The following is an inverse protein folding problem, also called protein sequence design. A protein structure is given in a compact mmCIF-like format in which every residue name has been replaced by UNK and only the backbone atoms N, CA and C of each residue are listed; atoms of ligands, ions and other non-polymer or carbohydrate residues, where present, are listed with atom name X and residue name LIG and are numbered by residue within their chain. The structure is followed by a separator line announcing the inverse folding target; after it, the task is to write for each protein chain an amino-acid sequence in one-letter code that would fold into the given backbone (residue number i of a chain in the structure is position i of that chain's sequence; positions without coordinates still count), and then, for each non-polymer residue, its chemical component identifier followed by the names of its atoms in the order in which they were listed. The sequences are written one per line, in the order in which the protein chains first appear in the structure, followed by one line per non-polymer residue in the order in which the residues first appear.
data_IF_477234531198
#
_entry.id   IF_477234531198
#
_cell.length_a   1.000
_cell.length_b   1.000
_cell.length_c   1.000
_cell.angle_alpha   90.00
_cell.angle_beta   90.00
_cell.angle_gamma   90.00
#
_symmetry.space_group_name_H-M   'P 1'
#
loop_
_entity.id
_entity.type
_entity.pdbx_description
1 polymer ?
#
# COMPACT_ATOMS: atom_id res chain seq x y z
N UNK A 1 17.71 2.37 -24.07
CA UNK A 1 16.31 3.35 -24.52
C UNK A 1 15.05 2.67 -23.04
N UNK A 2 15.01 4.45 -22.81
CA UNK A 2 13.90 3.87 -21.46
C UNK A 2 12.95 3.40 -21.87
N UNK A 3 12.25 2.76 -21.34
CA UNK A 3 10.77 1.84 -21.63
C UNK A 3 9.92 3.48 -21.77
N UNK A 4 9.25 3.44 -22.81
CA UNK A 4 7.98 4.38 -22.28
C UNK A 4 6.74 4.03 -21.09
N UNK A 5 6.62 5.38 -20.33
CA UNK A 5 5.22 4.71 -19.28
C UNK A 5 4.31 3.53 -19.59
N UNK A 6 3.39 3.94 -20.81
CA UNK A 6 2.85 3.11 -21.26
C UNK A 6 2.93 1.49 -21.67
N UNK A 7 4.18 1.36 -21.92
CA UNK A 7 4.44 0.24 -22.15
C UNK A 7 4.78 -0.94 -20.62
N UNK A 8 5.75 -0.21 -19.74
CA UNK A 8 5.73 -0.55 -18.28
C UNK A 8 4.10 -0.42 -17.57
N UNK A 9 2.94 0.58 -17.72
CA UNK A 9 1.96 0.28 -17.41
C UNK A 9 1.05 -1.25 -18.08
N UNK A 10 1.57 -0.98 -19.50
CA UNK A 10 0.77 -3.08 -20.38
C UNK A 10 1.52 -4.27 -19.68
N UNK A 11 2.46 -3.84 -19.46
CA UNK A 11 3.91 -4.74 -18.66
C UNK A 11 3.23 -5.20 -17.30
N UNK A 12 2.97 -4.42 -16.65
CA UNK A 12 2.12 -4.72 -15.10
C UNK A 12 1.00 -5.21 -15.18
N UNK A 13 0.20 -4.73 -15.83
CA UNK A 13 -1.56 -4.97 -16.20
C UNK A 13 -0.61 -6.74 -16.34
N UNK A 14 -0.03 -7.16 -17.33
CA UNK A 14 0.10 -8.67 -17.60
C UNK A 14 0.62 -9.45 -16.72
N UNK A 15 1.53 -9.14 -15.78
CA UNK A 15 2.24 -9.99 -15.10
C UNK A 15 1.29 -9.71 -13.63
N UNK A 16 0.29 -8.74 -13.41
CA UNK A 16 -0.72 -8.74 -12.20
C UNK A 16 -1.80 -9.66 -12.81
N UNK A 17 -2.28 -10.24 -14.17
CA UNK A 17 -3.23 -10.95 -14.52
C UNK A 17 -2.51 -12.17 -14.71
N UNK A 18 -1.01 -12.64 -14.69
CA UNK A 18 -0.39 -13.68 -14.99
C UNK A 18 -0.60 -14.16 -13.47
N UNK A 19 -0.22 -13.38 -12.22
CA UNK A 19 -0.19 -13.57 -10.84
C UNK A 19 -1.75 -13.98 -10.01
N UNK A 20 -3.05 -13.43 -10.36
CA UNK A 20 -3.84 -13.91 -10.58
C UNK A 20 -4.47 -15.29 -11.07
N UNK A 21 -4.06 -15.40 -12.20
CA UNK A 21 -3.82 -16.63 -12.84
C UNK A 21 -3.58 -17.93 -12.15
N UNK A 22 -2.26 -17.19 -11.52
CA UNK A 22 -1.47 -18.55 -10.33
C UNK A 22 -2.04 -18.64 -9.19
N UNK A 23 -2.67 -17.61 -8.81
CA UNK A 23 -3.21 -17.54 -7.66
C UNK A 23 -4.65 -18.60 -7.64
N UNK A 24 -5.17 -18.38 -9.10
CA UNK A 24 -7.16 -19.09 -9.02
C UNK A 24 -6.67 -20.83 -9.22
N UNK A 25 -5.03 -20.71 -9.89
CA UNK A 25 -4.73 -22.34 -10.35
C UNK A 25 -4.09 -22.86 -9.35
N UNK A 26 -4.21 -22.52 -7.67
CA UNK A 26 -2.94 -22.62 -6.88
C UNK A 26 -1.43 -23.29 -7.39
N UNK A 27 -1.16 -22.29 -8.14
CA UNK A 27 0.41 -22.41 -8.73
C UNK A 27 1.43 -21.75 -8.11
N UNK A 28 1.59 -22.52 -6.79
CA UNK A 28 2.69 -21.80 -6.23
C UNK A 28 3.98 -21.59 -6.55
N UNK A 29 4.61 -22.57 -7.69
CA UNK A 29 5.49 -22.92 -8.57
C UNK A 29 6.10 -21.47 -8.88
N UNK A 30 4.89 -20.97 -9.72
CA UNK A 30 4.93 -19.78 -10.63
C UNK A 30 4.74 -18.77 -10.00
N UNK A 31 3.98 -18.66 -8.58
CA UNK A 31 3.70 -17.29 -8.21
C UNK A 31 5.23 -16.76 -7.14
N UNK A 32 6.21 -17.95 -7.45
CA UNK A 32 7.45 -17.39 -6.61
C UNK A 32 8.21 -16.66 -7.66
N UNK A 33 7.78 -16.46 -8.93
CA UNK A 33 8.49 -15.96 -10.25
C UNK A 33 7.67 -14.53 -10.58
N UNK A 34 6.33 -14.68 -10.32
CA UNK A 34 5.29 -14.25 -10.71
C UNK A 34 5.69 -12.53 -9.64
N UNK A 35 4.93 -13.08 -8.45
CA UNK A 35 4.58 -12.00 -7.42
C UNK A 35 5.70 -10.83 -7.44
N UNK A 36 6.79 -11.20 -7.26
CA UNK A 36 8.06 -10.41 -7.11
C UNK A 36 8.40 -9.35 -7.67
N UNK A 37 7.51 -9.52 -9.16
CA UNK A 37 7.56 -8.72 -10.26
C UNK A 37 7.27 -7.54 -9.90
N UNK A 38 5.58 -7.79 -9.31
CA UNK A 38 4.71 -6.63 -9.60
C UNK A 38 5.21 -5.06 -9.01
N UNK A 39 5.92 -5.26 -7.69
CA UNK A 39 6.43 -4.14 -7.04
C UNK A 39 7.66 -3.73 -8.00
N UNK A 40 8.35 -3.96 -8.46
CA UNK A 40 9.67 -3.56 -8.90
C UNK A 40 8.93 -2.75 -10.21
N UNK A 41 7.77 -3.58 -11.30
CA UNK A 41 7.30 -2.68 -11.80
C UNK A 41 6.60 -1.37 -12.06
N UNK A 42 5.81 -1.32 -10.50
CA UNK A 42 5.28 -0.47 -10.37
C UNK A 42 6.28 1.44 -9.60
N UNK A 43 7.09 0.62 -9.17
CA UNK A 43 8.47 1.36 -8.59
C UNK A 43 9.03 2.09 -10.08
N UNK A 44 9.06 1.04 -11.03
CA UNK A 44 9.79 1.46 -12.40
C UNK A 44 9.00 2.17 -13.38
N UNK A 45 7.22 2.70 -13.38
CA UNK A 45 6.45 3.08 -13.65
C UNK A 45 6.85 4.15 -12.61
N UNK A 46 6.63 4.63 -11.78
CA UNK A 46 6.71 5.75 -10.76
C UNK A 46 7.99 6.31 -11.00
N UNK A 47 9.14 5.71 -11.63
CA UNK A 47 10.47 6.61 -11.86
C UNK A 47 10.47 7.49 -13.22
N UNK A 48 9.96 6.55 -14.10
CA UNK A 48 9.26 7.11 -15.25
C UNK A 48 8.70 8.20 -15.21
N UNK A 49 8.01 8.98 -14.31
CA UNK A 49 7.55 10.12 -13.98
C UNK A 49 8.56 11.21 -13.24
N UNK A 50 9.09 10.75 -12.71
CA UNK A 50 10.25 11.44 -11.76
C UNK A 50 11.44 12.43 -12.05
N UNK A 51 11.47 13.09 -11.93
CA UNK A 51 13.07 13.90 -11.95
C UNK A 51 14.42 13.61 -11.65
N UNK A 52 14.58 13.29 -12.73
CA UNK A 52 16.33 12.28 -12.20
C UNK A 52 16.91 12.78 -11.42
N UNK A 53 16.96 13.95 -10.76
CA UNK A 53 17.87 15.03 -10.15
C UNK A 53 17.31 15.06 -8.25
N UNK A 54 16.49 13.69 -8.19
CA UNK A 54 16.09 13.94 -6.65
C UNK A 54 16.66 12.42 -6.51
N UNK A 55 17.21 12.60 -4.97
CA UNK A 55 17.77 11.25 -4.79
C UNK A 55 16.85 10.43 -4.34
N UNK A 56 17.11 8.96 -4.66
CA UNK A 56 15.99 8.22 -4.66
C UNK A 56 15.87 7.31 -3.36
N UNK A 57 16.38 7.73 -2.65
CA UNK A 57 17.06 7.44 -1.47
C UNK A 57 16.04 8.02 0.01
N UNK A 58 15.93 9.29 -0.87
CA UNK A 58 14.85 10.13 0.08
C UNK A 58 13.46 9.98 -0.01
N UNK A 59 13.62 9.74 -0.95
CA UNK A 59 11.69 9.24 -1.73
C UNK A 59 11.27 7.66 -0.59
N UNK A 60 9.94 8.61 0.02
CA UNK A 60 9.41 7.80 1.09
C UNK A 60 8.34 6.68 0.16
N UNK A 61 7.75 7.28 -1.37
CA UNK A 61 7.35 6.21 -2.15
C UNK A 61 8.18 5.17 -2.06
N UNK A 62 9.12 5.36 -2.81
CA UNK A 62 10.34 4.33 -2.97
C UNK A 62 10.77 3.27 -2.42
N UNK A 63 10.98 4.16 -0.80
CA UNK A 63 11.74 2.79 0.23
C UNK A 63 10.21 2.41 0.79
N UNK A 64 8.84 2.75 0.84
CA UNK A 64 7.40 2.31 0.92
C UNK A 64 7.29 0.90 -0.31
N UNK A 65 7.45 1.01 -1.33
CA UNK A 65 7.39 -0.16 -2.35
C UNK A 65 8.86 -1.04 -1.87
N UNK A 66 9.99 -0.78 -1.67
CA UNK A 66 10.80 -1.53 -1.58
C UNK A 66 10.23 -2.37 -0.33
N UNK A 67 10.08 -2.11 0.72
CA UNK A 67 9.63 -2.71 1.87
C UNK A 67 8.82 -3.44 1.98
N UNK A 68 7.30 -3.28 0.54
CA UNK A 68 6.17 -4.04 0.06
C UNK A 68 7.28 -5.10 -0.60
N UNK A 69 7.92 -5.00 -1.47
CA UNK A 69 8.52 -5.92 -2.12
C UNK A 69 9.25 -6.75 -1.36
N UNK A 70 10.06 -6.62 -0.36
CA UNK A 70 10.56 -7.58 0.59
C UNK A 70 9.60 -8.34 1.61
N UNK A 71 8.73 -7.78 1.78
CA UNK A 71 7.38 -8.21 2.36
C UNK A 71 6.91 -9.66 1.83
N UNK A 72 6.57 -9.27 0.26
CA UNK A 72 5.78 -9.93 -0.65
C UNK A 72 6.77 -11.59 -0.95
N UNK A 73 8.28 -11.21 -0.97
CA UNK A 73 9.19 -11.93 -1.04
C UNK A 73 8.72 -12.97 0.13
N UNK A 74 9.24 -12.59 1.35
CA UNK A 74 8.73 -13.33 2.64
C UNK A 74 7.47 -14.01 2.96
N UNK A 75 6.30 -12.73 2.76
CA UNK A 75 5.37 -13.45 2.94
C UNK A 75 5.01 -14.96 2.06
N UNK A 76 5.69 -15.16 1.07
CA UNK A 76 5.45 -16.74 0.50
C UNK A 76 6.10 -17.76 1.03
N UNK A 77 6.49 -17.47 2.03
CA UNK A 77 6.98 -18.84 2.90
C UNK A 77 6.17 -18.77 4.66
N UNK A 78 5.70 -19.92 4.92
CA UNK A 78 4.87 -19.83 5.93
C UNK A 78 5.98 -18.84 7.55
N UNK A 79 7.28 -19.89 7.23
CA UNK A 79 8.21 -19.56 8.39
C UNK A 79 8.89 -18.00 8.02
N UNK A 80 8.97 -17.35 7.00
CA UNK A 80 9.07 -15.60 7.10
C UNK A 80 7.70 -15.03 7.58
N UNK A 81 6.48 -15.30 8.08
CA UNK A 81 5.49 -14.72 7.95
C UNK A 81 6.02 -13.38 8.93
N UNK A 82 6.34 -13.45 10.14
CA UNK A 82 6.82 -12.63 11.36
C UNK A 82 7.58 -11.35 10.79
N UNK A 83 8.65 -12.13 9.90
CA UNK A 83 9.67 -10.65 9.07
C UNK A 83 9.08 -10.62 8.17
N UNK A 84 8.08 -10.50 7.03
CA UNK A 84 6.99 -10.51 6.22
C UNK A 84 6.07 -9.15 6.98
N UNK A 85 5.66 -9.87 8.03
CA UNK A 85 5.04 -8.80 8.53
C UNK A 85 5.39 -7.03 8.66
N UNK A 86 6.53 -7.35 9.04
CA UNK A 86 7.46 -6.09 9.76
C UNK A 86 8.18 -5.54 8.60
N UNK A 87 8.11 -6.12 7.86
CA UNK A 87 8.27 -5.25 6.62
C UNK A 87 7.18 -4.63 5.83
N UNK A 88 6.23 -5.08 5.72
CA UNK A 88 4.87 -4.32 5.92
C UNK A 88 4.65 -3.19 6.28
N UNK A 89 4.79 -3.73 7.89
CA UNK A 89 4.50 -2.56 8.68
C UNK A 89 6.06 -1.38 8.42
N UNK A 90 7.22 -1.50 8.00
CA UNK A 90 7.99 -0.78 7.67
C UNK A 90 7.35 0.22 6.45
N UNK A 91 7.05 -0.78 5.83
CA UNK A 91 6.15 -0.22 4.15
C UNK A 91 5.14 0.79 4.41
N UNK A 92 4.21 1.00 5.20
CA UNK A 92 3.25 1.70 5.83
C UNK A 92 3.65 2.66 6.71
N UNK A 93 4.99 2.84 7.46
CA UNK A 93 5.47 3.91 8.56
C UNK A 93 5.74 5.13 7.18
N UNK A 94 6.43 4.20 5.68
CA UNK A 94 7.82 5.54 4.58
C UNK A 94 6.07 5.92 4.06
N UNK A 95 4.91 5.44 4.08
CA UNK A 95 3.95 5.47 3.07
C UNK A 95 3.16 6.34 4.38
N UNK A 96 2.99 6.53 5.55
CA UNK A 96 2.59 7.52 6.37
C UNK A 96 3.62 9.08 6.47
N UNK A 97 4.75 8.49 6.29
CA UNK A 97 6.08 9.71 6.15
C UNK A 97 5.48 10.90 5.03
N UNK A 98 5.26 9.95 4.14
CA UNK A 98 4.80 10.68 2.37
C UNK A 98 3.73 11.22 2.71
N UNK A 99 2.75 10.59 2.98
CA UNK A 99 1.23 11.63 3.25
C UNK A 99 1.62 12.87 4.26
N UNK A 100 2.50 12.60 5.75
CA UNK A 100 2.37 13.84 6.79
C UNK A 100 3.58 15.14 5.98
N UNK A 101 4.11 14.52 5.20
CA UNK A 101 5.57 15.33 4.15
C UNK A 101 4.48 16.37 3.34
N UNK A 102 3.94 15.29 2.41
CA UNK A 102 2.88 16.57 1.63
C UNK A 102 2.54 17.81 1.89
N UNK A 103 2.78 19.09 1.58
CA UNK A 103 2.62 20.17 1.62
C UNK A 103 1.36 20.48 1.37
N UNK A 104 0.82 21.29 2.27
CA UNK A 104 -0.62 22.03 1.88
C UNK A 104 -0.66 23.22 2.83
N UNK A 105 -1.50 24.54 2.26
CA UNK A 105 -1.74 25.74 2.42
C UNK A 105 -3.34 25.46 3.42
N UNK A 106 -4.26 24.44 3.13
CA UNK A 106 -5.63 24.45 3.72
C UNK A 106 -5.41 23.55 4.69
N UNK A 107 -6.96 23.86 5.88
CA UNK A 107 -7.09 23.27 6.67
C UNK A 107 -7.15 21.93 6.95
N UNK A 108 -6.99 20.97 8.00
CA UNK A 108 -6.64 19.93 8.16
C UNK A 108 -7.92 18.97 8.13
N UNK A 109 -8.21 17.92 7.33
CA UNK A 109 -9.23 17.36 7.06
C UNK A 109 -9.98 16.96 8.42
N UNK A 110 -9.25 16.23 9.79
CA UNK A 110 -10.06 15.66 10.82
C UNK A 110 -10.75 16.99 11.50
N UNK A 111 -9.63 17.91 11.25
CA UNK A 111 -10.36 19.38 11.98
C UNK A 111 -11.99 19.70 11.83
N UNK A 112 -11.95 19.57 10.24
CA UNK A 112 -13.18 19.59 9.42
C UNK A 112 -14.30 18.53 9.50
N UNK A 113 -13.83 17.58 9.80
CA UNK A 113 -15.25 16.03 9.67
C UNK A 113 -13.88 15.20 10.42
N UNK A 114 -14.20 15.02 12.01
CA UNK A 114 -13.57 14.09 12.60
C UNK A 114 -14.49 12.92 12.81
N UNK A 115 -15.02 12.28 12.16
CA UNK A 115 -16.19 11.58 11.93
C UNK A 115 -15.18 10.45 11.47
N UNK A 116 -14.51 10.85 10.27
CA UNK A 116 -13.66 9.74 9.81
C UNK A 116 -12.75 9.33 10.40
N UNK A 117 -11.73 10.27 11.22
CA UNK A 117 -10.83 9.24 12.52
C UNK A 117 -11.83 8.32 13.09
N UNK A 118 -13.24 8.75 13.78
CA UNK A 118 -13.45 7.87 14.80
C UNK A 118 -14.07 6.71 13.56
N UNK A 119 -14.64 6.36 12.33
CA UNK A 119 -14.96 5.52 11.55
C UNK A 119 -13.22 4.45 11.60
N UNK A 120 -12.80 4.82 11.42
CA UNK A 120 -11.19 4.48 11.14
C UNK A 120 -10.91 3.71 12.98
N UNK A 121 -11.12 4.25 13.67
CA UNK A 121 -10.68 3.57 15.48
C UNK A 121 -11.62 2.81 15.07
N UNK A 122 -13.26 3.11 15.17
CA UNK A 122 -13.95 2.22 15.43
C UNK A 122 -13.96 0.76 14.35
N UNK A 123 -13.83 0.96 13.12
CA UNK A 123 -13.15 -0.21 12.31
C UNK A 123 -11.86 -0.93 13.07
N UNK A 124 -11.18 -0.42 13.53
CA UNK A 124 -10.12 -0.81 13.99
C UNK A 124 -9.85 -1.67 15.34
N UNK A 125 -10.83 -1.38 16.29
CA UNK A 125 -11.35 -1.88 17.20
C UNK A 125 -12.48 -2.98 17.51
N UNK A 126 -13.16 -3.11 16.28
CA UNK A 126 -14.13 -3.94 15.61
C UNK A 126 -13.12 -5.25 15.24
N UNK A 127 -12.41 -4.87 14.26
CA UNK A 127 -11.85 -6.00 14.10
C UNK A 127 -10.52 -6.30 14.62
N UNK A 128 -10.28 -5.85 15.34
CA UNK A 128 -9.42 -6.36 16.97
C UNK A 128 -9.91 -7.41 17.52
N UNK A 129 -11.67 -6.96 18.31
CA UNK A 129 -12.21 -7.88 18.81
C UNK A 129 -12.40 -8.99 18.17
N UNK A 130 -12.96 -9.18 17.14
CA UNK A 130 -13.15 -10.06 15.90
C UNK A 130 -12.19 -10.99 16.16
N UNK A 131 -10.76 -10.70 15.93
CA UNK A 131 -9.31 -11.73 15.64
C UNK A 131 -8.55 -12.01 16.97
N UNK A 132 -9.09 -11.03 18.15
CA UNK A 132 -8.13 -11.15 19.14
C UNK A 132 -8.35 -12.85 20.19
N UNK A 133 -9.52 -13.40 19.92
CA UNK A 133 -9.64 -14.84 20.53
C UNK A 133 -8.54 -16.04 20.08
N UNK A 134 -8.38 -15.85 18.51
CA UNK A 134 -7.85 -16.41 17.86
C UNK A 134 -6.05 -16.29 17.59
N UNK A 135 -6.07 -15.13 17.75
CA UNK A 135 -4.51 -14.68 17.52
C UNK A 135 -3.41 -15.04 18.13
N UNK A 136 -3.33 -15.86 19.48
CA UNK A 136 -2.46 -16.42 20.68
C UNK A 136 -1.67 -15.34 21.06
N UNK A 137 -0.06 -15.36 20.03
CA UNK A 137 1.11 -15.24 20.57
C UNK A 137 1.15 -13.80 19.69
N UNK A 138 0.30 -14.04 18.55
CA UNK A 138 0.53 -12.36 17.72
C UNK A 138 -0.59 -11.77 17.71
N UNK A 139 -1.44 -11.29 19.02
CA UNK A 139 -2.27 -10.67 19.74
C UNK A 139 -1.34 -9.02 19.28
N UNK A 140 -0.17 -9.04 19.88
CA UNK A 140 1.04 -7.92 20.12
C UNK A 140 0.74 -7.85 18.33
N UNK A 141 1.61 -8.51 17.70
CA UNK A 141 2.52 -7.79 16.60
C UNK A 141 1.35 -7.53 15.57
N UNK A 142 -0.08 -7.97 15.56
CA UNK A 142 -0.64 -7.70 14.71
C UNK A 142 -1.52 -6.33 15.31
N UNK A 143 -1.80 -6.12 16.58
CA UNK A 143 -2.45 -4.99 17.21
C UNK A 143 -0.94 -4.08 16.35
N UNK A 144 0.00 -4.33 16.68
CA UNK A 144 0.74 -2.78 16.31
C UNK A 144 0.19 -2.55 14.86
N UNK A 145 0.71 -3.56 14.30
CA UNK A 145 0.30 -3.86 12.65
C UNK A 145 -1.10 -3.29 12.66
N UNK A 146 -2.54 -3.43 13.26
CA UNK A 146 -3.56 -2.51 12.56
C UNK A 146 -3.63 -1.54 13.05
N UNK A 147 -2.71 -0.85 14.11
CA UNK A 147 -2.66 0.82 14.65
C UNK A 147 -1.68 1.39 13.37
N UNK A 148 -0.58 0.77 12.74
CA UNK A 148 -0.29 1.48 12.20
C UNK A 148 -0.53 1.62 10.74
N UNK A 149 -1.88 0.65 9.91
CA UNK A 149 -2.37 0.46 8.94
C UNK A 149 -3.64 1.83 8.94
N UNK A 150 -4.40 1.23 10.05
CA UNK A 150 -5.22 2.73 10.10
C UNK A 150 -4.61 3.96 10.47
N UNK A 151 -3.43 4.19 11.02
CA UNK A 151 -3.05 5.40 10.83
C UNK A 151 -2.42 5.88 9.46
N UNK A 152 -1.88 4.85 8.98
CA UNK A 152 -1.65 5.02 6.77
C UNK A 152 -3.21 5.75 6.45
N UNK A 153 -4.40 4.91 6.78
CA UNK A 153 -5.62 5.51 6.24
C UNK A 153 -5.81 6.54 6.28
N UNK A 154 -5.63 6.92 8.05
CA UNK A 154 -6.17 7.94 8.30
C UNK A 154 -4.87 9.05 7.86
N UNK A 155 -3.93 9.53 7.38
CA UNK A 155 -2.89 9.95 6.76
C UNK A 155 -3.05 10.38 5.37
N UNK A 156 -4.21 9.35 4.45
CA UNK A 156 -4.32 9.28 3.75
C UNK A 156 -5.63 10.11 2.99
N UNK A 157 -6.61 10.06 4.54
CA UNK A 157 -7.39 10.74 4.36
C UNK A 157 -7.58 12.46 5.16
N UNK A 158 -6.34 12.72 5.39
CA UNK A 158 -6.28 13.69 5.79
C UNK A 158 -5.44 14.69 4.36
N UNK A 159 -5.05 14.02 3.33
CA UNK A 159 -4.73 14.66 1.86
C UNK A 159 -6.17 14.97 1.34
N UNK A 160 -7.29 14.38 1.61
CA UNK A 160 -8.36 15.26 0.90
C UNK A 160 -8.46 16.61 0.82
N UNK A 161 -7.90 17.50 1.80
CA UNK A 161 -8.40 18.98 1.90
C UNK A 161 -6.88 19.31 1.99
N UNK A 162 -5.48 18.70 1.01
CA UNK A 162 -4.68 19.59 1.13
C UNK A 162 -4.02 18.98 -0.28
N UNK A 163 -5.04 18.36 -1.02
CA UNK A 163 -4.40 17.89 -2.58
C UNK A 163 -5.51 18.21 -3.27
N UNK A 164 -5.37 18.29 -4.92
CA UNK A 164 -6.67 18.43 -5.77
C UNK A 164 -7.48 16.82 -5.53
N UNK A 165 -8.41 17.20 -5.50
CA UNK A 165 -9.69 16.09 -5.10
C UNK A 165 -9.38 14.83 -6.26
N UNK A 166 -9.20 14.92 -6.92
CA UNK A 166 -8.39 13.51 -7.79
C UNK A 166 -7.22 13.21 -7.64
N UNK A 167 -6.03 13.59 -6.87
CA UNK A 167 -5.24 13.15 -6.07
C UNK A 167 -5.18 12.37 -4.90
N UNK A 168 -5.87 13.43 -4.11
CA UNK A 168 -6.65 12.61 -2.59
C UNK A 168 -7.53 11.00 -2.88
N UNK A 169 -8.35 11.38 -3.46
CA UNK A 169 -8.75 9.73 -3.84
C UNK A 169 -7.78 8.90 -4.41
N UNK A 170 -7.10 9.31 -5.07
CA UNK A 170 -6.01 7.92 -5.42
C UNK A 170 -5.51 7.61 -4.19
N UNK A 171 -5.25 8.21 -3.41
CA UNK A 171 -4.56 8.06 -1.47
C UNK A 171 -5.45 7.12 -0.73
N UNK A 172 -6.45 7.59 -0.77
CA UNK A 172 -7.52 7.28 -0.47
C UNK A 172 -7.97 5.84 -0.69
N UNK A 173 -8.68 5.56 -2.17
CA UNK A 173 -8.82 4.27 -2.20
C UNK A 173 -7.76 3.05 -2.40
N UNK A 174 -6.36 4.09 -2.65
CA UNK A 174 -5.33 3.24 -2.44
C UNK A 174 -5.03 2.57 -1.33
N UNK A 175 -5.19 3.46 0.24
CA UNK A 175 -4.96 3.01 1.61
C UNK A 175 -6.63 1.93 2.30
N UNK A 176 -7.22 2.32 1.31
CA UNK A 176 -8.24 1.84 2.08
C UNK A 176 -8.22 0.23 1.33
N UNK A 177 -8.13 0.12 -0.16
CA UNK A 177 -7.84 -0.89 -0.37
C UNK A 177 -6.61 -1.63 0.41
N UNK A 178 -5.36 -1.21 0.56
CA UNK A 178 -4.53 -1.86 1.19
C UNK A 178 -5.43 -2.14 2.39
N UNK A 179 -5.88 -1.81 2.86
CA UNK A 179 -6.42 -2.07 4.64
C UNK A 179 -7.49 -3.25 4.56
N UNK A 180 -8.34 -3.18 3.17
CA UNK A 180 -9.17 -4.35 2.86
C UNK A 180 -8.31 -5.80 2.36
N UNK A 181 -7.24 -5.55 2.16
CA UNK A 181 -6.55 -6.56 1.47
C UNK A 181 -5.94 -7.57 3.29
N UNK A 182 -4.96 -6.67 3.30
CA UNK A 182 -4.37 -7.37 4.64
C UNK A 182 -5.54 -7.39 6.21
N UNK A 183 -6.65 -6.85 6.18
CA UNK A 183 -7.94 -7.57 6.99
C UNK A 183 -8.32 -8.86 5.99
N UNK A 184 -8.12 -8.82 5.07
CA UNK A 184 -8.77 -10.68 4.59
C UNK A 184 -7.41 -11.62 4.48
N UNK A 185 -6.16 -10.73 4.43
CA UNK A 185 -5.15 -11.87 5.28
C UNK A 185 -4.99 -12.48 6.16
N UNK A 186 -5.27 -11.73 7.57
CA UNK A 186 -6.08 -11.73 8.98
C UNK A 186 -6.82 -12.45 9.28
N UNK A 187 -7.76 -12.21 8.05
CA UNK A 187 -9.29 -13.27 8.62
C UNK A 187 -8.83 -14.57 8.32
N UNK A 188 -8.21 -14.72 6.69
CA UNK A 188 -7.76 -15.91 6.25
C UNK A 188 -7.00 -16.91 6.79
N UNK A 189 -6.05 -16.45 7.72
CA UNK A 189 -4.66 -16.54 8.56
C UNK A 189 -4.90 -16.81 10.01
N UNK A 190 -5.79 -16.18 10.61
CA UNK A 190 -6.25 -16.04 12.00
C UNK A 190 -7.63 -16.97 12.20
N UNK A 191 -8.53 -16.76 11.49
CA UNK A 191 -9.70 -17.04 11.93
C UNK A 191 -10.32 -18.02 11.30
N UNK A 192 -10.71 -18.00 9.64
CA UNK A 192 -11.11 -18.87 9.31
C UNK A 192 -10.86 -18.81 7.70
N UNK A 193 -10.36 -20.01 6.83
CA UNK A 193 -9.84 -19.75 5.33
C UNK A 193 -11.19 -19.71 4.50
N UNK A 194 -11.45 -18.84 3.55
CA UNK A 194 -12.58 -18.57 2.74
C UNK A 194 -11.83 -18.99 1.20
N UNK A 195 -13.01 -20.03 0.64
CA UNK A 195 -13.22 -19.55 -0.64
C UNK A 195 -12.59 -18.44 -1.38
N UNK A 196 -11.31 -17.92 -2.17
CA UNK A 196 -11.54 -17.52 -3.40
C UNK A 196 -10.66 -16.04 -2.01
N UNK A 197 -9.58 -16.33 -1.08
CA UNK A 197 -9.00 -15.30 -0.48
C UNK A 197 -7.86 -14.98 -1.20
N UNK A 198 -7.04 -15.85 -1.47
CA UNK A 198 -5.85 -15.69 -2.23
C UNK A 198 -6.60 -14.61 -3.43
N UNK A 199 -7.37 -14.71 -4.22
CA UNK A 199 -7.68 -13.36 -5.43
C UNK A 199 -8.09 -12.14 -5.12
N UNK A 200 -9.04 -12.46 -4.10
CA UNK A 200 -9.73 -11.30 -3.10
C UNK A 200 -7.85 -10.30 -2.62
N UNK A 201 -6.97 -10.83 -1.82
CA UNK A 201 -6.24 -10.33 -1.32
C UNK A 201 -5.17 -10.05 -2.44
N UNK A 202 -5.02 -10.87 -3.44
CA UNK A 202 -3.93 -10.26 -4.15
C UNK A 202 -4.35 -8.97 -5.03
N UNK A 203 -5.68 -9.28 -5.53
CA UNK A 203 -6.57 -8.11 -6.32
C UNK A 203 -6.90 -6.90 -5.80
N UNK A 204 -7.14 -6.83 -4.09
CA UNK A 204 -7.10 -5.89 -3.86
C UNK A 204 -5.93 -5.11 -3.03
N UNK A 205 -4.51 -5.75 -2.69
CA UNK A 205 -3.19 -5.51 -2.81
C UNK A 205 -2.54 -4.65 -4.06
N UNK A 206 -2.91 -5.64 -4.83
CA UNK A 206 -2.16 -4.85 -6.50
C UNK A 206 -2.70 -3.58 -6.73
N UNK A 207 -4.15 -3.60 -6.51
CA UNK A 207 -4.87 -1.93 -6.65
C UNK A 207 -4.23 -0.97 -5.74
N UNK A 208 -4.69 -1.21 -4.95
CA UNK A 208 -4.09 -0.64 -3.52
C UNK A 208 -2.46 0.24 -3.33
N UNK A 209 -1.64 -0.82 -4.24
CA UNK A 209 -0.24 -0.49 -4.44
C UNK A 209 0.12 0.74 -6.15
N UNK A 210 -0.88 0.10 -7.04
CA UNK A 210 -1.12 1.21 -8.13
C UNK A 210 -1.59 2.15 -7.79
N UNK A 211 -3.00 2.14 -6.97
CA UNK A 211 -3.37 3.57 -6.46
C UNK A 211 -2.79 4.42 -6.03
N UNK A 212 -1.71 3.64 -5.00
CA UNK A 212 -1.06 5.20 -3.94
C UNK A 212 0.29 5.41 -5.31
N UNK A 213 1.04 4.62 -5.99
CA UNK A 213 1.43 5.37 -6.96
C UNK A 213 0.86 6.43 -7.79
N UNK A 214 -0.24 5.89 -8.27
CA UNK A 214 -1.07 7.17 -9.19
C UNK A 214 -1.12 8.64 -8.56
N UNK A 215 -1.34 7.92 -7.42
CA UNK A 215 -1.50 9.40 -6.27
C UNK A 215 -0.16 10.24 -6.04
N UNK A 216 0.76 9.54 -5.98
CA UNK A 216 2.48 10.01 -6.11
C UNK A 216 3.03 10.53 -7.37
N UNK A 217 2.98 9.93 -8.50
CA UNK A 217 2.75 10.13 -10.16
C UNK A 217 2.17 11.90 -10.18
N UNK A 218 0.71 12.11 -9.52
CA UNK A 218 0.02 13.36 -9.64
C UNK A 218 0.53 14.38 -9.08
N UNK A 219 1.26 14.06 -7.60
CA UNK A 219 1.77 15.04 -7.08
C UNK A 219 2.84 15.41 -7.39
N UNK A 220 3.79 14.54 -7.94
CA UNK A 220 5.07 15.11 -8.80
C UNK A 220 4.93 15.90 -9.95
N UNK A 221 3.67 15.50 -10.93
CA UNK A 221 3.36 16.16 -12.21
C UNK A 221 2.49 17.81 -12.01
N UNK A 222 2.04 17.81 -11.03
CA UNK A 222 1.16 19.19 -11.12
C UNK A 222 1.48 19.62 -9.59
N UNK A 223 3.04 19.55 -9.35
CA UNK A 223 3.76 20.36 -8.67
C UNK A 223 4.33 21.66 -9.15
N UNK A 224 4.27 22.87 -8.99
CA UNK A 224 5.17 23.21 -9.91
C UNK A 224 6.37 23.55 -9.23
N UNK A 225 7.56 23.36 -10.60
CA UNK A 225 8.92 23.57 -10.00
C UNK A 225 9.15 24.25 -9.13
N UNK A 226 8.99 24.55 -7.98
CA UNK A 226 9.54 25.49 -7.38
C UNK A 226 11.32 25.74 -7.32
N UNK A 227 11.57 26.90 -8.11
CA UNK A 227 12.71 27.55 -8.35
C UNK A 227 13.01 27.66 -7.22
N UNK A 228 14.55 26.66 -6.83
CA UNK A 228 15.05 26.79 -6.06
C UNK A 228 16.13 27.62 -6.56
N UNK A 229 16.00 29.24 -6.32
CA UNK A 229 16.41 30.16 -5.87
C UNK A 229 17.55 29.88 -4.88
N UNK A 230 19.21 29.73 -5.16
CA UNK A 230 20.23 29.78 -4.59
C UNK A 230 19.95 30.07 -3.43
#
# INVERSE_FOLDING_TARGET
MKPKPNQLFFLFAIVSLIEITFVVTNNQTLRYLSKPLIIPLLAAIYLSFQNPRLPILRDNILLGLFFSWVGDILLQSPQFFVPGLLSFLTAHIFYIIYFAKTKSDQHSFFKLRPIMLIAVMAYLVEFMYILWPTLGPMRIPVLIYGITISTMLSAALWQYQKLENKTAMFFIIGATLFVTSDSLLALNMFKESFSMAGVSIMSTYILAQLFIVLGAIRVHVHSPSTSITA
#
